data_IF_855738377188
#
_entry.id   IF_855738377188
#
_cell.length_a   1.000
_cell.length_b   1.000
_cell.length_c   1.000
_cell.angle_alpha   90.00
_cell.angle_beta   90.00
_cell.angle_gamma   90.00
#
_symmetry.space_group_name_H-M   'P 1'
#
loop_
_entity.id
_entity.type
_entity.pdbx_description
1 polymer ?
#
# COMPACT_ATOMS: atom_id res chain seq x y z
N UNK A 1 -17.45 -1.79 -10.44
CA UNK A 1 -18.48 -2.33 -9.52
C UNK A 1 -17.45 -2.14 -8.07
N UNK A 2 -17.89 -1.65 -7.13
CA UNK A 2 -16.85 -1.28 -5.95
C UNK A 2 -17.38 -2.79 -5.12
N UNK A 3 -16.11 -2.93 -4.52
CA UNK A 3 -16.02 -3.62 -3.13
C UNK A 3 -15.94 -3.97 -2.27
N UNK A 4 -16.14 -4.54 -1.01
CA UNK A 4 -15.64 -3.68 0.85
C UNK A 4 -14.22 -4.71 0.67
N UNK A 5 -13.62 -3.73 1.69
CA UNK A 5 -12.06 -3.61 1.99
C UNK A 5 -11.90 -5.39 2.66
N UNK A 6 -10.45 -5.55 2.15
CA UNK A 6 -10.74 -6.75 3.02
C UNK A 6 -9.84 -6.76 4.03
N UNK A 7 -9.94 -7.87 4.83
CA UNK A 7 -8.54 -7.96 6.27
C UNK A 7 -7.75 -7.51 6.04
N UNK A 8 -6.88 -7.52 5.18
CA UNK A 8 -5.50 -7.39 4.53
C UNK A 8 -5.71 -5.94 4.31
N UNK A 9 -6.30 -5.18 3.73
CA UNK A 9 -6.01 -3.99 3.37
C UNK A 9 -5.78 -2.88 4.31
N UNK A 10 -4.96 -2.20 4.02
CA UNK A 10 -4.81 -0.75 4.48
C UNK A 10 -5.71 -0.01 5.04
N UNK A 11 -6.31 0.39 6.40
CA UNK A 11 -7.43 1.55 6.68
C UNK A 11 -6.43 3.03 5.78
N UNK A 12 -5.55 2.88 5.80
CA UNK A 12 -5.67 4.46 5.16
C UNK A 12 -4.08 4.15 4.78
N UNK A 13 -3.06 5.09 3.76
CA UNK A 13 -2.28 4.69 3.20
C UNK A 13 -1.87 6.63 2.78
N UNK A 14 -0.30 6.94 3.23
CA UNK A 14 -0.30 8.51 3.86
C UNK A 14 -1.46 9.23 4.08
N UNK A 15 -1.95 10.28 3.92
CA UNK A 15 -3.00 11.25 4.10
C UNK A 15 -4.28 10.84 3.44
N UNK A 16 -4.76 9.44 2.97
CA UNK A 16 -6.03 9.00 2.46
C UNK A 16 -6.43 7.89 3.03
N UNK A 17 -7.43 8.57 3.47
CA UNK A 17 -8.30 6.80 3.87
C UNK A 17 -8.82 6.10 3.23
N UNK A 18 -8.85 4.88 3.40
CA UNK A 18 -9.45 3.95 1.67
C UNK A 18 -10.76 3.37 2.54
N UNK A 19 -11.71 3.12 1.59
CA UNK A 19 -13.27 3.14 1.48
C UNK A 19 -13.79 1.95 1.23
N UNK A 20 -13.66 1.79 -0.16
CA UNK A 20 -13.95 0.43 -1.39
C UNK A 20 -12.63 -0.02 -2.11
N UNK A 21 -12.81 -1.15 -2.29
CA UNK A 21 -11.94 -1.71 -3.69
C UNK A 21 -12.33 -1.51 -5.19
N UNK A 22 -11.73 -0.81 -5.74
CA UNK A 22 -11.97 -0.50 -7.23
C UNK A 22 -11.76 -1.39 -8.15
N UNK A 23 -10.38 -2.09 -8.28
CA UNK A 23 -9.39 -3.05 -8.95
C UNK A 23 -8.89 -3.57 -7.99
N UNK A 24 -8.70 -4.95 -8.60
CA UNK A 24 -7.66 -5.90 -8.17
C UNK A 24 -6.91 -6.34 -9.38
N UNK A 25 -5.74 -6.52 -8.88
CA UNK A 25 -4.98 -7.16 -10.00
C UNK A 25 -3.66 -8.20 -9.22
N UNK A 26 -2.77 -8.88 -9.87
CA UNK A 26 -1.91 -9.36 -9.01
C UNK A 26 -0.82 -8.74 -9.02
N UNK A 27 -0.48 -7.67 -9.60
CA UNK A 27 0.49 -6.43 -9.53
C UNK A 27 -0.15 -5.77 -8.34
N UNK A 28 -1.28 -5.11 -7.31
CA UNK A 28 -1.65 -4.48 -7.03
C UNK A 28 -3.49 -4.17 -6.52
N UNK A 29 -3.49 -3.17 -5.60
CA UNK A 29 -4.85 -2.93 -5.80
C UNK A 29 -5.47 -1.23 -5.96
N UNK A 30 -6.53 -1.19 -6.83
CA UNK A 30 -6.56 0.14 -7.01
C UNK A 30 -8.34 0.29 -5.94
N UNK A 31 -8.18 1.53 -4.93
CA UNK A 31 -9.15 1.72 -4.13
C UNK A 31 -9.72 3.03 -4.15
N UNK A 32 -10.78 2.72 -3.76
CA UNK A 32 -11.62 4.78 -3.53
C UNK A 32 -11.13 5.14 -2.07
N UNK A 33 -11.09 5.83 -1.99
CA UNK A 33 -10.94 6.68 -0.63
C UNK A 33 -11.23 8.42 -0.85
N UNK A 34 -10.50 8.97 0.62
CA UNK A 34 -10.73 10.08 0.63
C UNK A 34 -10.14 10.86 1.67
N UNK A 35 -9.43 12.18 1.20
CA UNK A 35 -8.87 12.75 2.20
C UNK A 35 -8.91 13.54 3.17
N UNK A 36 -8.82 14.34 3.95
CA UNK A 36 -8.82 14.88 5.22
C UNK A 36 -9.95 16.00 5.35
N UNK A 37 -10.49 16.04 3.76
CA UNK A 37 -11.41 17.05 3.43
C UNK A 37 -12.42 16.78 2.84
N UNK A 38 -12.84 15.13 3.21
CA UNK A 38 -13.77 14.24 2.48
C UNK A 38 -13.69 14.58 0.73
N UNK A 39 -12.36 14.99 0.24
CA UNK A 39 -12.52 14.71 -1.13
C UNK A 39 -12.16 13.64 -1.96
N UNK A 40 -12.81 12.76 -2.79
CA UNK A 40 -12.71 11.75 -3.14
C UNK A 40 -11.36 11.32 -3.94
N UNK A 41 -10.64 10.54 -3.85
CA UNK A 41 -9.62 10.06 -4.84
C UNK A 41 -9.25 8.12 -5.21
N UNK A 42 -8.74 8.42 -5.95
CA UNK A 42 -8.53 6.74 -6.10
C UNK A 42 -6.83 6.61 -5.85
N UNK A 43 -6.73 5.69 -5.32
CA UNK A 43 -5.87 5.47 -4.51
C UNK A 43 -4.94 3.92 -5.34
N UNK A 44 -4.07 4.00 -5.87
CA UNK A 44 -3.29 2.53 -6.58
C UNK A 44 -1.75 2.12 -5.77
N UNK A 45 -2.04 1.02 -5.10
CA UNK A 45 -1.30 -0.03 -4.03
C UNK A 45 -0.83 -0.64 -4.55
N UNK A 46 0.78 -1.28 -4.61
CA UNK A 46 1.41 -2.41 -5.06
C UNK A 46 1.09 -3.09 -4.48
N UNK A 47 1.05 -4.53 -4.98
CA UNK A 47 1.22 -5.96 -4.01
C UNK A 47 2.29 -6.23 -3.55
N UNK A 48 2.77 -6.55 -2.14
CA UNK A 48 3.79 -6.85 -1.89
C UNK A 48 4.95 -7.55 -2.79
N UNK A 49 4.43 -8.95 -3.92
CA UNK A 49 5.44 -9.55 -4.68
C UNK A 49 6.09 -8.06 -5.36
N UNK A 50 5.29 -7.02 -5.81
CA UNK A 50 5.78 -6.26 -6.77
C UNK A 50 6.58 -5.17 -6.38
N UNK A 51 5.98 -4.64 -5.25
CA UNK A 51 6.58 -3.76 -4.00
C UNK A 51 8.52 -4.56 -4.03
N UNK A 52 8.70 -5.42 -3.55
CA UNK A 52 9.89 -6.24 -3.62
C UNK A 52 10.80 -6.49 -5.20
N UNK A 53 10.14 -6.23 -5.83
CA UNK A 53 10.63 -6.69 -7.83
C UNK A 53 11.38 -5.17 -8.42
N UNK A 54 12.13 -4.64 -7.97
CA UNK A 54 13.17 -3.56 -8.62
C UNK A 54 12.34 -3.12 -9.83
N UNK A 55 12.37 -3.72 -10.75
CA UNK A 55 11.86 -3.44 -12.13
C UNK A 55 10.14 -3.25 -12.53
N UNK A 56 9.26 -4.11 -11.44
CA UNK A 56 7.99 -3.71 -11.07
C UNK A 56 8.19 -1.99 -10.65
N UNK A 57 8.87 -1.72 -9.73
CA UNK A 57 8.76 -0.46 -9.38
C UNK A 57 8.90 0.51 -10.25
N UNK A 58 10.17 -0.02 -11.15
CA UNK A 58 10.52 1.22 -12.50
C UNK A 58 8.94 1.38 -13.16
N UNK A 59 8.43 -0.26 -13.34
CA UNK A 59 7.06 0.06 -14.56
C UNK A 59 6.26 1.47 -13.96
N UNK A 60 5.78 0.62 -12.34
CA UNK A 60 4.95 1.19 -11.38
C UNK A 60 4.84 3.17 -12.03
N UNK A 61 6.56 3.81 -11.40
CA UNK A 61 6.64 4.93 -11.36
C UNK A 61 6.89 5.51 -13.25
N UNK A 62 7.23 4.65 -13.72
CA UNK A 62 6.90 5.32 -15.55
C UNK A 62 5.75 5.14 -15.72
N UNK A 63 4.19 4.40 -15.24
CA UNK A 63 2.97 4.67 -15.72
C UNK A 63 2.96 5.94 -15.17
N UNK A 64 2.83 5.88 -14.24
CA UNK A 64 2.70 7.33 -13.22
C UNK A 64 2.95 8.35 -13.76
N UNK A 65 4.56 8.62 -14.33
CA UNK A 65 4.87 9.88 -14.85
C UNK A 65 4.48 9.98 -16.41
N UNK A 66 3.80 9.04 -16.75
CA UNK A 66 2.88 9.25 -18.68
C UNK A 66 1.65 9.69 -17.67
N UNK A 67 1.12 9.71 -16.90
CA UNK A 67 -0.17 10.85 -16.13
C UNK A 67 -0.27 12.58 -16.29
N UNK A 68 -1.26 12.88 -16.63
CA UNK A 68 -1.13 14.55 -16.51
C UNK A 68 -0.95 14.70 -15.15
N UNK A 69 -0.42 15.80 -14.76
CA UNK A 69 0.45 16.51 -14.04
C UNK A 69 -1.02 16.68 -12.41
N UNK A 70 -2.00 17.11 -13.44
CA UNK A 70 -3.42 17.51 -12.41
C UNK A 70 -3.82 16.40 -12.25
N UNK A 71 -3.74 14.82 -12.36
CA UNK A 71 -4.83 14.01 -12.33
C UNK A 71 -3.94 13.21 -10.77
N UNK A 72 -2.65 13.14 -10.60
CA UNK A 72 -1.43 12.93 -9.63
C UNK A 72 -1.59 14.23 -8.37
N UNK A 73 -2.37 13.20 -7.56
CA UNK A 73 -2.22 14.25 -6.46
C UNK A 73 -1.16 13.99 -5.41
N UNK A 74 -0.67 13.34 -5.11
CA UNK A 74 0.80 12.54 -4.33
C UNK A 74 0.68 11.18 -4.81
N UNK A 75 2.19 10.91 -4.38
CA UNK A 75 2.48 9.40 -4.32
C UNK A 75 3.81 9.18 -3.30
N UNK A 76 4.05 8.09 -3.07
CA UNK A 76 4.99 7.43 -1.84
C UNK A 76 5.26 6.00 -2.72
N UNK A 77 6.50 5.93 -1.42
CA UNK A 77 6.67 4.70 -1.26
C UNK A 77 7.72 4.35 -1.98
N UNK A 78 8.59 3.29 -2.30
CA UNK A 78 9.91 2.92 -2.48
C UNK A 78 10.51 3.49 -4.06
N UNK A 79 11.53 4.21 -4.62
CA UNK A 79 11.45 4.67 -6.04
C UNK A 79 10.46 5.58 -6.64
N UNK A 80 9.27 6.13 -5.58
CA UNK A 80 8.70 7.04 -5.95
C UNK A 80 8.69 8.66 -5.85
N UNK A 81 10.67 9.11 -5.54
CA UNK A 81 10.98 10.11 -5.17
C UNK A 81 11.66 10.35 -6.87
N UNK A 82 11.65 9.56 -7.87
CA UNK A 82 12.17 9.89 -9.13
C UNK A 82 11.68 9.96 -10.43
N UNK A 83 11.94 11.13 -11.12
CA UNK A 83 10.96 11.61 -12.50
C UNK A 83 10.59 12.26 -12.20
N UNK A 84 9.93 13.09 -13.18
CA UNK A 84 9.23 14.33 -13.35
C UNK A 84 8.17 14.98 -12.35
N UNK A 85 7.22 14.33 -12.12
CA UNK A 85 6.31 14.16 -10.64
C UNK A 85 7.45 13.87 -9.33
N UNK A 86 8.51 13.30 -8.95
CA UNK A 86 9.42 13.12 -7.82
C UNK A 86 9.18 14.63 -6.91
N UNK A 87 10.20 15.41 -7.34
CA UNK A 87 10.23 16.48 -6.39
C UNK A 87 8.87 17.05 -6.01
N UNK A 88 7.99 17.35 -6.63
CA UNK A 88 6.65 17.74 -6.52
C UNK A 88 5.76 17.12 -5.40
N UNK A 89 5.82 15.76 -5.73
CA UNK A 89 5.21 14.91 -4.66
C UNK A 89 5.75 13.91 -3.69
N UNK A 90 7.15 14.75 -3.52
CA UNK A 90 7.90 13.95 -1.85
C UNK A 90 7.67 13.67 -0.48
N UNK A 91 7.15 13.10 -0.03
CA UNK A 91 6.79 13.07 1.15
C UNK A 91 8.23 13.16 2.28
N UNK A 92 8.31 13.81 3.66
CA UNK A 92 8.71 13.42 4.58
C UNK A 92 9.24 12.29 5.03
N UNK A 93 8.02 11.52 4.75
CA UNK A 93 8.08 9.57 5.07
C UNK A 93 8.96 9.12 4.11
N UNK A 94 9.38 9.71 2.93
CA UNK A 94 10.55 8.77 2.24
C UNK A 94 12.14 9.05 2.55
N UNK A 95 12.31 8.65 3.56
CA UNK A 95 13.17 8.56 4.04
C UNK A 95 14.01 7.38 3.50
N UNK A 96 15.29 7.44 3.47
CA UNK A 96 16.60 5.66 2.79
C UNK A 96 15.83 4.95 3.85
N UNK A 97 15.21 3.76 3.35
CA UNK A 97 15.73 2.62 3.82
C UNK A 97 16.42 1.94 3.93
N UNK A 98 16.62 1.50 5.20
CA UNK A 98 17.70 0.81 5.46
C UNK A 98 18.25 -0.59 4.02
N UNK A 99 18.82 -0.80 3.67
CA UNK A 99 19.32 -1.55 2.58
C UNK A 99 18.58 -3.37 2.72
N UNK A 100 18.12 -3.47 4.42
CA UNK A 100 18.08 -4.69 4.78
C UNK A 100 16.86 -4.72 5.20
N UNK A 101 16.34 -3.57 4.96
CA UNK A 101 14.70 -3.79 5.24
C UNK A 101 13.78 -4.05 3.98
N UNK A 102 12.68 -4.42 4.03
CA UNK A 102 11.83 -4.78 3.22
C UNK A 102 11.64 -3.04 2.28
N UNK A 103 11.61 -3.03 1.40
CA UNK A 103 10.93 -1.89 0.42
C UNK A 103 9.71 -1.50 0.63
N UNK A 104 9.35 -0.21 0.99
CA UNK A 104 7.90 0.57 1.03
C UNK A 104 7.22 0.41 -0.01
N UNK A 105 5.84 -0.19 0.04
CA UNK A 105 4.70 -0.17 -1.26
C UNK A 105 4.66 0.87 -2.44
N UNK A 106 5.73 1.22 -3.66
CA UNK A 106 4.93 1.67 -3.76
C UNK A 106 3.32 2.56 -4.29
N UNK A 107 2.67 3.78 -3.98
CA UNK A 107 1.72 3.47 -4.32
C UNK A 107 1.65 5.42 -4.61
N UNK A 108 0.01 5.85 -5.58
CA UNK A 108 0.00 7.00 -6.04
C UNK A 108 -1.27 7.26 -5.36
N UNK A 109 -1.87 8.31 -5.17
CA UNK A 109 -3.02 8.87 -5.08
C UNK A 109 -3.53 9.95 -6.60
N UNK A 110 -4.67 9.33 -7.15
CA UNK A 110 -4.85 10.40 -8.19
C UNK A 110 -6.27 10.72 -8.19
N UNK A 111 -6.71 11.84 -8.94
CA UNK A 111 -8.11 12.38 -9.01
C UNK A 111 -9.48 11.99 -9.43
N UNK A 112 -9.95 11.55 -8.56
CA UNK A 112 -11.17 10.42 -8.96
C UNK A 112 -12.89 11.25 -9.23
N UNK A 113 -13.29 11.05 -10.18
CA UNK A 113 -14.61 11.52 -10.83
C UNK A 113 -15.47 10.73 -10.73
N UNK A 114 -15.28 9.38 -10.43
CA UNK A 114 -16.04 8.02 -10.36
C UNK A 114 -16.22 7.59 -11.83
N UNK A 115 -15.74 8.31 -13.19
CA UNK A 115 -15.57 7.55 -14.33
C UNK A 115 -15.27 6.32 -14.42
N UNK A 116 -15.59 5.52 -15.07
CA UNK A 116 -15.25 4.23 -15.83
C UNK A 116 -13.37 4.85 -16.61
N UNK A 117 -13.68 5.56 -17.17
CA UNK A 117 -12.11 6.24 -17.43
C UNK A 117 -11.40 6.01 -16.51
N UNK A 118 -11.52 6.77 -15.26
CA UNK A 118 -10.61 6.61 -13.99
C UNK A 118 -10.59 5.20 -13.71
N UNK A 119 -11.70 4.03 -13.67
CA UNK A 119 -11.20 2.87 -13.33
C UNK A 119 -10.23 2.44 -14.41
N UNK A 120 -10.22 2.40 -15.77
CA UNK A 120 -9.84 2.34 -16.67
C UNK A 120 -8.34 2.29 -16.45
N UNK A 121 -8.07 3.52 -16.09
CA UNK A 121 -6.57 3.88 -15.92
C UNK A 121 -5.82 3.48 -14.45
N UNK A 122 -6.73 3.17 -13.57
CA UNK A 122 -5.84 2.25 -12.86
C UNK A 122 -5.54 0.72 -13.19
N UNK A 123 -6.42 -0.04 -13.65
CA UNK A 123 -6.14 -1.61 -14.59
C UNK A 123 -5.44 -1.20 -15.47
N UNK A 124 -5.16 0.13 -16.34
CA UNK A 124 -3.83 0.37 -17.09
C UNK A 124 -2.31 -0.12 -16.64
N UNK A 125 -2.09 1.09 -15.47
CA UNK A 125 -0.98 0.84 -14.66
C UNK A 125 -0.86 -0.24 -14.30
N UNK A 126 -1.92 -1.41 -13.56
CA UNK A 126 -1.61 -2.36 -12.63
C UNK A 126 -0.73 -3.32 -13.75
N UNK A 127 -1.92 -3.57 -14.85
CA UNK A 127 -1.44 -4.18 -16.21
C UNK A 127 -0.18 -4.18 -16.93
N UNK A 128 0.52 -2.76 -16.91
CA UNK A 128 1.90 -2.45 -16.84
C UNK A 128 2.88 -3.01 -16.30
N UNK A 129 2.50 -2.88 -14.66
CA UNK A 129 3.13 -3.62 -13.63
C UNK A 129 3.56 -4.94 -14.15
N UNK A 130 2.48 -5.51 -14.13
CA UNK A 130 2.46 -6.91 -14.38
C UNK A 130 2.53 -7.33 -16.00
N UNK A 131 2.88 -6.71 -16.95
CA UNK A 131 3.38 -6.76 -18.18
C UNK A 131 2.12 -7.76 -18.44
N UNK A 132 0.88 -7.26 -18.30
CA UNK A 132 -0.29 -8.03 -19.14
C UNK A 132 -1.17 -7.70 -20.61
N UNK A 133 -0.46 -6.55 -20.49
CA UNK A 133 -0.97 -5.76 -22.02
C UNK A 133 0.16 -6.03 -22.69
N UNK A 134 1.73 -7.10 -23.13
CA UNK A 134 2.63 -7.15 -23.75
C UNK A 134 1.45 -7.83 -25.27
N UNK A 135 1.82 -7.37 -26.29
CA UNK A 135 1.44 -7.83 -27.57
C UNK A 135 2.77 -8.69 -27.71
N UNK A 136 2.18 -10.19 -28.12
CA UNK A 136 2.74 -11.09 -28.80
C UNK A 136 3.58 -11.02 -29.79
N UNK A 137 4.93 -11.27 -30.03
CA UNK A 137 6.03 -11.04 -30.41
C UNK A 137 6.26 -12.49 -31.21
N UNK A 138 5.24 -12.57 -32.12
CA UNK A 138 5.75 -13.44 -32.93
C UNK A 138 5.09 -14.95 -32.45
N UNK A 139 5.75 -16.42 -32.66
CA UNK A 139 4.84 -17.76 -32.36
C UNK A 139 5.64 -17.68 -30.87
N UNK A 140 4.84 -18.13 -30.01
CA UNK A 140 5.79 -18.67 -28.74
C UNK A 140 5.71 -19.88 -29.19
N UNK A 141 7.40 -20.31 -28.87
CA UNK A 141 8.49 -21.09 -28.64
C UNK A 141 9.31 -21.47 -27.37
N UNK A 142 8.91 -21.42 -26.58
CA UNK A 142 9.16 -21.77 -25.19
C UNK A 142 8.26 -22.16 -23.85
N UNK A 143 8.75 -22.31 -22.73
CA UNK A 143 8.03 -22.35 -21.36
C UNK A 143 7.41 -21.40 -21.21
N UNK A 144 5.65 -21.51 -20.63
CA UNK A 144 5.22 -20.16 -20.49
C UNK A 144 6.29 -19.68 -19.34
N UNK A 145 6.65 -17.92 -19.34
CA UNK A 145 6.86 -16.94 -18.72
C UNK A 145 6.14 -16.75 -17.64
N UNK A 146 6.32 -16.64 -16.31
CA UNK A 146 5.66 -16.45 -15.16
C UNK A 146 6.83 -15.44 -14.18
N UNK A 147 5.84 -14.59 -14.10
CA UNK A 147 6.42 -13.72 -12.63
C UNK A 147 6.83 -13.74 -11.90
N UNK A 148 7.94 -13.74 -11.25
CA UNK A 148 8.31 -14.64 -10.01
C UNK A 148 7.86 -14.29 -8.78
N UNK A 149 7.09 -13.36 -8.90
CA UNK A 149 6.46 -12.39 -7.38
C UNK A 149 4.37 -12.21 -7.92
N UNK A 150 4.10 -13.19 -9.02
CA UNK A 150 2.78 -12.82 -8.95
C UNK A 150 1.91 -13.42 -8.44
N UNK A 151 2.76 -14.41 -7.36
CA UNK A 151 1.90 -15.13 -6.29
C UNK A 151 1.63 -14.19 -5.03
N UNK A 152 2.22 -13.40 -5.02
CA UNK A 152 2.32 -12.21 -3.55
C UNK A 152 1.79 -11.26 -3.68
N UNK A 153 0.33 -11.47 -3.99
CA UNK A 153 -0.47 -10.46 -4.22
C UNK A 153 -1.66 -9.54 -3.14
N UNK A 154 -0.69 -9.75 -1.84
CA UNK A 154 -1.60 -8.95 -1.05
C UNK A 154 -1.33 -7.78 -1.02
N UNK A 155 -1.83 -6.62 -0.59
CA UNK A 155 -1.04 -5.12 -0.30
C UNK A 155 -0.27 -4.96 0.16
N UNK A 156 1.01 -4.37 -0.46
CA UNK A 156 2.05 -3.78 0.07
C UNK A 156 2.14 -3.40 1.08
N UNK A 157 3.21 -2.96 2.10
CA UNK A 157 3.22 -2.26 3.25
C UNK A 157 3.94 -1.09 2.32
N UNK A 158 3.21 0.23 3.17
CA UNK A 158 3.42 1.30 2.62
C UNK A 158 3.97 2.62 3.51
N UNK A 159 3.89 1.95 4.88
CA UNK A 159 4.51 2.37 6.17
C UNK A 159 4.70 1.76 7.49
N UNK A 160 5.84 1.77 7.22
CA UNK A 160 6.66 1.16 8.56
C UNK A 160 6.78 1.61 9.80
N UNK A 161 6.47 2.77 10.44
CA UNK A 161 6.32 3.61 11.80
C UNK A 161 5.22 4.20 11.64
N UNK A 162 4.37 3.94 12.44
CA UNK A 162 4.92 3.78 14.00
C UNK A 162 4.56 2.68 14.63
N UNK A 163 3.48 2.19 13.43
CA UNK A 163 3.38 0.32 13.35
C UNK A 163 3.07 -0.11 12.28
N UNK A 164 3.90 -1.01 11.44
CA UNK A 164 3.63 -1.77 9.99
C UNK A 164 2.12 -1.85 10.11
N UNK A 165 1.31 -1.64 9.20
CA UNK A 165 -0.07 -1.86 8.68
C UNK A 165 0.03 -3.50 8.08
N UNK A 166 -0.56 -4.28 8.93
CA UNK A 166 -0.48 -5.44 8.13
C UNK A 166 -2.08 -5.72 7.87
N UNK A 167 -2.68 -4.54 7.77
CA UNK A 167 -4.44 -4.92 7.62
C UNK A 167 -5.29 -4.36 8.34
N UNK A 168 -6.55 -4.12 8.33
CA UNK A 168 -7.81 -4.00 9.30
C UNK A 168 -7.65 -5.14 10.41
N UNK A 169 -7.53 -6.59 10.14
CA UNK A 169 -7.30 -7.53 11.16
C UNK A 169 -6.43 -7.52 12.61
N UNK A 170 -5.11 -6.71 12.38
CA UNK A 170 -4.16 -6.69 13.23
C UNK A 170 -5.05 -5.39 14.65
N UNK A 171 -6.23 -5.73 14.79
CA UNK A 171 -6.85 -4.88 15.71
C UNK A 171 -6.17 -6.01 16.93
N UNK A 172 -6.07 -5.74 18.23
CA UNK A 172 -5.79 -6.48 19.47
C UNK A 172 -6.33 -7.78 19.07
N UNK A 173 -5.54 -8.91 18.97
CA UNK A 173 -6.37 -9.90 19.16
C UNK A 173 -6.51 -10.56 20.94
N UNK A 174 -7.65 -11.33 20.82
CA UNK A 174 -7.82 -11.81 22.60
C UNK A 174 -6.31 -12.19 22.90
N UNK A 175 -5.70 -12.66 22.60
CA UNK A 175 -4.14 -12.66 23.33
C UNK A 175 -3.63 -11.60 23.68
N UNK A 176 -3.63 -10.55 22.47
CA UNK A 176 -2.76 -9.31 22.96
C UNK A 176 -3.47 -8.54 23.83
N UNK A 177 -4.90 -8.21 23.66
CA UNK A 177 -5.64 -7.97 25.48
C UNK A 177 -5.09 -8.55 26.41
N UNK A 178 -5.63 -10.19 26.39
CA UNK A 178 -5.02 -11.01 27.68
C UNK A 178 -3.80 -10.35 28.13
N UNK A 179 -2.65 -9.73 27.51
CA UNK A 179 -1.43 -9.64 27.89
C UNK A 179 -1.51 -8.56 28.25
N UNK A 180 -1.88 -7.65 27.93
CA UNK A 180 -2.10 -6.27 28.59
C UNK A 180 -2.90 -5.89 29.27
N UNK A 181 -4.12 -6.92 29.93
CA UNK A 181 -4.83 -7.44 31.12
C UNK A 181 -4.03 -7.69 31.97
N UNK A 182 -3.45 -9.03 31.77
CA UNK A 182 -2.08 -9.61 32.65
C UNK A 182 -0.90 -8.48 33.01
N UNK A 183 -0.23 -7.59 32.35
CA UNK A 183 0.83 -6.99 32.68
C UNK A 183 -0.01 -5.64 33.39
N UNK A 184 -1.28 -5.30 33.01
CA UNK A 184 -1.81 -4.02 33.96
C UNK A 184 -2.10 -4.61 35.39
N UNK A 185 -2.73 -5.59 35.64
CA UNK A 185 -3.02 -6.65 36.69
C UNK A 185 -1.52 -7.04 37.57
N UNK A 186 -0.31 -7.17 37.07
CA UNK A 186 0.67 -7.27 37.66
C UNK A 186 1.23 -5.97 38.11
N UNK A 187 1.35 -5.09 37.66
CA UNK A 187 1.45 -3.53 37.95
C UNK A 187 0.90 -2.97 38.71
N UNK A 188 -0.57 -3.01 38.48
CA UNK A 188 -1.50 -3.03 40.09
C UNK A 188 -1.23 -3.78 41.14
N UNK A 189 -1.14 -4.68 41.31
CA UNK A 189 -0.41 -5.36 42.27
C UNK A 189 0.86 -5.20 43.01
N UNK A 190 1.92 -5.09 41.86
CA UNK A 190 3.36 -4.53 42.64
C UNK A 190 2.72 -3.04 43.59
N UNK A 191 2.31 -2.06 42.43
CA UNK A 191 2.24 -0.84 43.58
C UNK A 191 1.86 -0.87 44.81
N UNK A 192 0.11 -2.19 45.09
CA UNK A 192 -0.25 -2.20 45.73
C UNK A 192 0.43 -2.82 46.86
N UNK A 193 1.10 -4.13 46.71
CA UNK A 193 2.52 -4.15 47.68
C UNK A 193 3.23 -3.18 48.45
N UNK A 194 3.71 -2.36 47.12
CA UNK A 194 4.84 -1.48 47.49
C UNK A 194 4.14 -0.31 48.67
N UNK A 195 3.24 -0.11 48.55
CA UNK A 195 2.27 0.96 49.31
C UNK A 195 1.87 0.19 50.86
N UNK A 196 1.63 -0.90 50.88
CA UNK A 196 1.45 -1.62 51.56
C UNK A 196 2.62 -1.81 52.74
N UNK A 197 3.75 -2.02 51.83
CA UNK A 197 5.35 -2.14 52.61
C UNK A 197 5.57 -0.53 53.15
N UNK A 198 5.15 0.62 52.64
CA UNK A 198 5.85 1.91 52.81
C UNK A 198 5.06 2.81 53.91
N UNK A 199 3.39 1.96 53.90
CA UNK A 199 2.74 2.79 55.07
C UNK A 199 1.95 1.79 56.23
#
# INVERSE_FOLDING_TARGET
QLSPLLPADPPKVGDYWLDARLVAAPSGVAFVGHDQLNTPIMLVLLSEGAAADAGARERFAGAVNQLHIDTVIARGGHGQDEGRLGNKYRHESDDPVDPDDAPLAPWVALAYDGSPAAIGEAGRILDEVALARLPLQGTPAGPDYRLHWIDRARPGVARLWPLPWPGRTDRAGWITMLVSFLLMALITAVALLLAILLF
#
